data_IF_707320455977
#
_entry.id   IF_707320455977
#
_cell.length_a   1.000
_cell.length_b   1.000
_cell.length_c   1.000
_cell.angle_alpha   90.00
_cell.angle_beta   90.00
_cell.angle_gamma   90.00
#
_symmetry.space_group_name_H-M   'P 1'
#
loop_
_entity.id
_entity.type
_entity.pdbx_description
1 polymer ?
#
# COMPACT_ATOMS: atom_id res chain seq x y z
N UNK A 1 4.72 -19.42 26.51
CA UNK A 1 3.77 -18.83 26.23
C UNK A 1 3.84 -17.48 26.26
N UNK A 2 3.31 -16.43 25.21
CA UNK A 2 3.82 -15.36 25.80
C UNK A 2 2.48 -14.96 26.24
N UNK A 3 2.47 -14.13 27.72
CA UNK A 3 1.21 -13.68 28.77
C UNK A 3 0.25 -13.02 27.85
N UNK A 4 -0.97 -13.31 27.70
CA UNK A 4 -2.19 -12.28 27.07
C UNK A 4 -2.51 -11.18 27.34
N UNK A 5 -1.90 -10.83 28.76
CA UNK A 5 -1.84 -9.27 29.09
C UNK A 5 -0.72 -8.68 28.42
N UNK A 6 -0.05 -9.49 28.11
CA UNK A 6 1.52 -8.54 27.17
C UNK A 6 0.53 -8.65 25.86
N UNK A 7 0.40 -9.27 25.13
CA UNK A 7 -0.14 -9.30 24.18
C UNK A 7 -1.01 -7.81 23.43
N UNK A 8 -2.22 -8.16 24.31
CA UNK A 8 -2.96 -7.26 24.47
C UNK A 8 -2.35 -6.02 24.71
N UNK A 9 -1.74 -5.31 25.40
CA UNK A 9 -0.92 -4.22 26.02
C UNK A 9 -0.12 -3.73 24.64
N UNK A 10 0.36 -4.55 24.01
CA UNK A 10 0.95 -4.36 22.83
C UNK A 10 0.15 -3.88 21.50
N UNK A 11 -0.77 -4.81 21.11
CA UNK A 11 -1.83 -4.46 20.22
C UNK A 11 -2.52 -2.92 20.52
N UNK A 12 -2.94 -2.74 21.57
CA UNK A 12 -3.64 -1.42 21.95
C UNK A 12 -3.02 -0.57 21.29
N UNK A 13 -1.47 -0.40 22.28
CA UNK A 13 -0.37 0.31 22.17
C UNK A 13 -0.18 0.84 20.53
N UNK A 14 -0.32 -0.43 19.76
CA UNK A 14 0.13 -0.25 18.37
C UNK A 14 -1.35 0.38 17.58
N UNK A 15 -2.56 -0.21 18.00
CA UNK A 15 -3.31 0.64 17.27
C UNK A 15 -3.26 1.92 18.15
N UNK A 16 -3.41 2.88 19.28
CA UNK A 16 -3.64 3.86 19.50
C UNK A 16 -2.27 4.75 18.61
N UNK A 17 -1.11 3.90 18.71
CA UNK A 17 0.19 4.86 17.94
C UNK A 17 -0.17 4.89 16.40
N UNK A 18 -0.92 4.15 15.49
CA UNK A 18 -1.95 4.76 14.34
C UNK A 18 -2.40 5.42 14.49
N UNK A 19 -3.68 5.20 15.12
CA UNK A 19 -4.98 6.17 15.14
C UNK A 19 -3.84 7.70 15.41
N UNK A 20 -3.38 7.74 16.53
CA UNK A 20 -2.84 8.89 16.53
C UNK A 20 -1.95 9.64 15.24
N UNK A 21 -0.73 8.53 14.74
CA UNK A 21 -0.63 9.36 13.37
C UNK A 21 -1.46 9.37 11.98
N UNK A 22 -2.66 8.99 12.10
CA UNK A 22 -3.64 9.15 11.19
C UNK A 22 -4.20 10.75 11.65
N UNK A 23 -4.81 11.03 13.00
CA UNK A 23 -5.30 12.07 13.51
C UNK A 23 -4.25 13.45 13.33
N UNK A 24 -3.04 12.86 13.63
CA UNK A 24 -1.90 14.24 13.54
C UNK A 24 -2.22 14.15 11.86
N UNK A 25 -2.09 13.30 11.03
CA UNK A 25 -2.19 13.82 9.17
C UNK A 25 -3.24 14.53 8.80
N UNK A 26 -4.42 14.20 9.45
CA UNK A 26 -5.64 14.83 9.08
C UNK A 26 -5.51 16.39 9.60
N UNK A 27 -5.01 16.85 11.16
CA UNK A 27 -4.95 17.81 11.48
C UNK A 27 -4.02 18.42 10.79
N UNK A 28 -2.90 18.37 10.08
CA UNK A 28 -1.85 19.07 9.66
C UNK A 28 -2.41 19.15 7.87
N UNK A 29 -3.64 18.46 7.64
CA UNK A 29 -4.13 18.51 6.45
C UNK A 29 -5.22 20.04 6.53
N UNK A 30 -5.76 20.23 7.86
CA UNK A 30 -6.83 20.69 7.93
C UNK A 30 -6.46 22.03 7.87
N UNK A 31 -5.52 22.05 8.64
CA UNK A 31 -4.41 23.48 8.93
C UNK A 31 -3.59 23.78 7.84
N UNK A 32 -4.15 23.44 6.38
CA UNK A 32 -3.35 23.97 4.78
C UNK A 32 -2.21 23.42 5.02
N UNK A 33 -1.45 22.84 5.80
CA UNK A 33 0.23 21.82 5.50
C UNK A 33 0.02 20.50 5.33
N UNK A 34 -0.60 19.98 4.44
CA UNK A 34 -0.77 18.70 4.09
C UNK A 34 0.38 18.04 3.75
N UNK A 35 0.80 16.90 4.98
CA UNK A 35 1.88 16.53 4.52
C UNK A 35 1.78 14.91 3.52
N UNK A 36 0.51 14.69 3.47
CA UNK A 36 0.20 13.59 2.57
C UNK A 36 0.78 14.38 0.84
N UNK A 37 0.95 15.08 0.81
CA UNK A 37 1.29 15.35 -0.52
C UNK A 37 2.88 15.13 -0.89
N UNK A 38 3.50 14.75 -0.02
CA UNK A 38 4.92 14.43 -0.22
C UNK A 38 5.60 13.32 -1.05
N UNK A 39 5.62 13.03 -2.08
CA UNK A 39 7.17 12.03 -2.36
C UNK A 39 7.03 10.68 -1.50
N UNK A 40 7.76 11.10 -0.69
CA UNK A 40 8.27 9.98 0.46
C UNK A 40 7.15 8.74 0.78
N UNK A 41 5.81 9.89 1.53
CA UNK A 41 4.55 9.46 1.15
C UNK A 41 3.83 8.47 0.34
N UNK A 42 3.86 8.79 -0.49
CA UNK A 42 3.65 8.10 -1.79
C UNK A 42 4.16 6.70 -1.63
N UNK A 43 5.52 7.16 -1.88
CA UNK A 43 6.54 5.71 -2.19
C UNK A 43 6.39 4.74 -1.07
N UNK A 44 6.33 5.01 0.30
CA UNK A 44 5.90 4.67 1.80
C UNK A 44 4.04 3.97 1.59
N UNK A 45 3.47 4.72 0.53
CA UNK A 45 2.00 3.46 0.65
C UNK A 45 2.06 2.60 -0.34
N UNK A 46 3.27 2.38 -0.97
CA UNK A 46 3.22 1.08 -2.04
C UNK A 46 3.05 0.51 -1.35
N UNK A 47 3.97 0.12 -0.01
CA UNK A 47 4.46 -0.61 0.94
C UNK A 47 2.95 -1.12 1.59
N UNK A 48 1.73 -1.01 1.04
CA UNK A 48 0.68 -1.35 1.09
C UNK A 48 0.52 -2.83 0.39
N UNK A 49 1.13 -3.07 -0.42
CA UNK A 49 1.23 -4.35 -1.23
C UNK A 49 1.71 -5.48 -0.27
N UNK A 50 2.40 -5.01 0.72
CA UNK A 50 3.33 -5.88 1.22
C UNK A 50 2.46 -6.48 2.31
N UNK A 51 1.28 -6.69 2.15
CA UNK A 51 0.07 -7.23 3.29
C UNK A 51 0.74 -8.55 4.50
N UNK A 52 -0.17 -8.74 5.52
CA UNK A 52 0.07 -10.07 6.05
C UNK A 52 -0.29 -11.67 5.46
N UNK A 53 -1.47 -11.23 4.08
CA UNK A 53 -1.19 -12.36 3.28
C UNK A 53 -0.27 -12.92 2.20
N UNK A 54 0.76 -11.90 1.96
CA UNK A 54 2.27 -11.74 1.04
C UNK A 54 3.31 -12.67 2.14
N UNK A 55 3.08 -11.97 3.80
CA UNK A 55 4.20 -12.30 4.91
C UNK A 55 4.02 -14.42 5.17
N UNK A 56 2.34 -14.37 5.23
CA UNK A 56 2.21 -15.93 5.74
C UNK A 56 2.10 -16.96 4.56
N UNK A 57 1.95 -16.39 2.96
CA UNK A 57 2.24 -16.86 2.24
C UNK A 57 3.73 -17.43 1.63
N UNK A 58 4.35 -16.41 2.15
CA UNK A 58 5.74 -16.37 1.16
C UNK A 58 7.00 -17.45 2.51
N UNK A 59 6.20 -16.96 3.77
CA UNK A 59 6.78 -18.30 5.08
C UNK A 59 6.34 -19.85 4.54
N UNK A 60 5.04 -20.00 4.38
CA UNK A 60 4.31 -21.25 4.10
C UNK A 60 5.38 -21.82 2.85
N UNK A 61 5.33 -20.77 1.77
CA UNK A 61 6.07 -21.71 0.65
C UNK A 61 7.16 -21.44 0.67
N UNK A 62 7.95 -21.13 1.63
CA UNK A 62 9.87 -20.77 1.76
C UNK A 62 9.97 -22.22 2.33
N UNK A 63 8.62 -22.78 3.18
CA UNK A 63 8.76 -24.10 4.27
C UNK A 63 8.91 -25.42 3.37
N UNK A 64 7.55 -25.60 2.29
CA UNK A 64 7.27 -26.71 1.83
C UNK A 64 8.13 -26.41 0.01
N UNK A 65 8.73 -25.28 -0.49
CA UNK A 65 9.02 -25.11 -1.72
C UNK A 65 10.41 -24.05 -2.22
N UNK A 66 11.14 -23.67 -0.78
CA UNK A 66 12.33 -23.14 -0.70
C UNK A 66 11.89 -21.71 -1.61
N UNK A 67 12.61 -21.64 -2.74
CA UNK A 67 12.64 -20.35 -3.41
C UNK A 67 11.16 -19.75 -4.09
N UNK A 68 10.14 -20.38 -3.99
CA UNK A 68 9.41 -20.50 -5.09
C UNK A 68 8.10 -18.93 -4.33
N UNK A 69 8.71 -18.22 -3.36
CA UNK A 69 8.13 -16.79 -3.27
C UNK A 69 8.68 -15.83 -3.76
N UNK A 70 10.02 -15.70 -4.23
CA UNK A 70 11.05 -15.09 -4.76
C UNK A 70 9.77 -14.45 -5.67
N UNK A 71 9.19 -15.34 -6.66
CA UNK A 71 8.54 -14.59 -7.97
C UNK A 71 7.17 -13.39 -7.43
N UNK A 72 6.72 -13.38 -6.42
CA UNK A 72 5.76 -12.43 -5.30
C UNK A 72 6.69 -11.55 -5.55
N UNK A 73 7.84 -11.25 -4.50
CA UNK A 73 8.49 -9.70 -4.93
C UNK A 73 9.07 -8.94 -6.23
N UNK A 74 9.78 -10.36 -7.02
CA UNK A 74 10.38 -9.86 -8.06
C UNK A 74 9.72 -9.29 -9.00
N UNK A 75 8.17 -9.84 -9.74
CA UNK A 75 7.24 -9.29 -10.24
C UNK A 75 7.03 -7.58 -10.37
N UNK A 76 6.42 -7.13 -9.29
CA UNK A 76 6.42 -6.09 -8.38
C UNK A 76 7.78 -5.00 -8.62
N UNK A 77 9.07 -6.05 -8.54
CA UNK A 77 9.71 -4.84 -8.69
C UNK A 77 10.60 -4.57 -9.99
N UNK A 78 10.01 -5.40 -11.13
CA UNK A 78 10.95 -5.14 -12.46
C UNK A 78 9.56 -4.62 -12.87
N UNK A 79 7.96 -4.43 -12.37
CA UNK A 79 7.33 -3.42 -13.08
C UNK A 79 7.70 -2.16 -12.62
N UNK A 80 7.89 -1.85 -11.54
CA UNK A 80 8.41 -0.55 -10.96
C UNK A 80 9.51 0.29 -12.23
N UNK A 81 9.82 -0.52 -13.15
CA UNK A 81 10.56 0.03 -14.26
C UNK A 81 9.50 0.62 -15.29
N UNK A 82 8.83 0.21 -15.34
CA UNK A 82 7.49 1.01 -16.62
C UNK A 82 6.62 1.41 -15.87
N UNK A 83 6.90 2.04 -14.37
CA UNK A 83 6.08 2.56 -13.47
C UNK A 83 6.20 4.18 -13.92
N UNK A 84 7.12 4.84 -14.50
CA UNK A 84 7.05 6.01 -15.42
C UNK A 84 6.37 6.43 -16.00
N UNK A 85 6.64 5.40 -17.41
CA UNK A 85 5.49 5.41 -18.42
C UNK A 85 3.94 5.11 -18.40
N UNK A 86 3.94 3.90 -17.86
CA UNK A 86 2.47 3.16 -17.67
C UNK A 86 1.34 4.31 -16.76
N UNK A 87 1.93 4.49 -15.72
CA UNK A 87 1.07 5.62 -14.70
C UNK A 87 1.05 6.94 -15.03
N UNK A 88 2.09 7.52 -15.61
CA UNK A 88 2.17 8.92 -15.80
C UNK A 88 0.82 8.90 -17.29
N UNK A 89 0.94 8.03 -18.38
CA UNK A 89 -0.05 7.54 -19.09
C UNK A 89 -1.60 7.82 -19.03
N UNK A 90 -1.61 6.87 -17.76
CA UNK A 90 -2.86 6.03 -16.98
C UNK A 90 -3.69 7.42 -16.21
N UNK A 91 -2.80 8.34 -15.52
CA UNK A 91 -3.30 9.39 -14.49
C UNK A 91 -3.73 10.20 -15.42
N UNK A 92 -3.02 10.26 -17.10
CA UNK A 92 -3.29 11.60 -17.69
C UNK A 92 -4.45 11.31 -18.58
N UNK A 93 -5.04 10.50 -18.64
CA UNK A 93 -6.28 9.67 -19.35
C UNK A 93 -6.87 9.71 -18.61
N UNK A 94 -7.09 9.59 -17.05
CA UNK A 94 -7.94 9.38 -16.33
C UNK A 94 -8.03 10.63 -15.65
N UNK A 95 -7.04 11.89 -15.66
CA UNK A 95 -7.69 13.45 -15.58
C UNK A 95 -8.68 13.66 -16.52
N UNK A 96 -8.32 13.37 -17.84
CA UNK A 96 -8.86 14.27 -19.21
C UNK A 96 -10.51 13.58 -19.33
N UNK A 97 -11.03 11.99 -18.35
CA UNK A 97 -11.97 11.20 -18.73
C UNK A 97 -12.67 11.86 -17.52
N UNK A 98 -11.93 12.44 -16.12
CA UNK A 98 -12.34 12.54 -14.80
C UNK A 98 -12.83 11.04 -14.41
N UNK A 99 -11.95 10.26 -14.42
CA UNK A 99 -11.71 8.89 -14.23
C UNK A 99 -11.45 8.57 -12.77
N UNK A 100 -12.54 8.05 -11.63
CA UNK A 100 -11.66 8.22 -9.97
C UNK A 100 -11.39 6.55 -9.57
N UNK A 101 -12.01 6.05 -10.56
CA UNK A 101 -11.33 4.42 -10.11
C UNK A 101 -11.04 3.89 -11.09
N UNK A 102 -10.34 2.63 -10.62
CA UNK A 102 -9.91 1.20 -12.36
C UNK A 102 -11.39 0.72 -12.47
N UNK A 103 -12.23 0.93 -12.04
CA UNK A 103 -13.44 0.42 -12.57
C UNK A 103 -14.11 0.97 -13.86
N UNK A 104 -14.13 2.51 -13.64
CA UNK A 104 -14.22 3.69 -14.56
C UNK A 104 -13.73 3.43 -15.54
N UNK A 105 -12.33 3.25 -14.85
CA UNK A 105 -10.93 3.20 -16.41
C UNK A 105 -11.50 2.25 -17.44
N UNK A 106 -11.82 0.87 -16.82
CA UNK A 106 -12.13 0.03 -17.95
C UNK A 106 -13.39 -0.03 -18.36
N UNK A 107 -14.62 0.11 -17.86
CA UNK A 107 -15.43 0.99 -18.53
C UNK A 107 -15.89 2.18 -19.40
N UNK A 108 -15.17 2.87 -19.07
CA UNK A 108 -14.18 4.23 -20.71
C UNK A 108 -14.15 3.32 -21.60
N UNK A 109 -13.64 2.40 -21.61
CA UNK A 109 -12.74 1.70 -22.49
C UNK A 109 -13.30 0.66 -23.60
N UNK A 110 -14.33 -0.20 -22.34
CA UNK A 110 -15.37 -1.74 -22.75
C UNK A 110 -16.33 -0.94 -23.05
N UNK A 111 -17.24 0.08 -22.75
CA UNK A 111 -18.14 0.17 -22.32
C UNK A 111 -19.35 -1.09 -21.56
#
# INVERSE_FOLDING_TARGET
MIPIKILSLITLGYFILLFAVAFYADLRRERGRSIILNPNIYALSLAVYLTSWTFYGSVGRAATHGLDFLPVYLGPTLIIFTWGFLLRKMVHIAKENNIVSIADFISSRYG
#
